data_IF_210341020136
#
_entry.id   IF_210341020136
#
_cell.length_a   1.000
_cell.length_b   1.000
_cell.length_c   1.000
_cell.angle_alpha   90.00
_cell.angle_beta   90.00
_cell.angle_gamma   90.00
#
_symmetry.space_group_name_H-M   'P 1'
#
loop_
_entity.id
_entity.type
_entity.pdbx_description
1 polymer ?
#
# COMPACT_ATOMS: atom_id res chain seq x y z
N UNK A 1 -26.88 8.14 -22.22
CA UNK A 1 -25.62 8.68 -21.66
C UNK A 1 -25.73 10.50 -21.05
N UNK A 2 -25.91 10.42 -19.70
CA UNK A 2 -25.95 12.28 -19.13
C UNK A 2 -25.24 13.20 -19.36
N UNK A 3 -25.84 13.80 -20.04
CA UNK A 3 -25.16 15.06 -20.60
C UNK A 3 -24.23 15.70 -19.44
N UNK A 4 -24.69 15.85 -18.31
CA UNK A 4 -23.37 16.54 -17.36
C UNK A 4 -22.29 15.32 -17.14
N UNK A 5 -22.63 14.04 -16.88
CA UNK A 5 -21.02 13.67 -17.18
C UNK A 5 -20.26 13.15 -18.20
N UNK A 6 -20.88 13.49 -19.48
CA UNK A 6 -19.97 14.02 -20.83
C UNK A 6 -19.52 15.26 -20.57
N UNK A 7 -19.87 16.43 -19.80
CA UNK A 7 -19.64 17.88 -19.60
C UNK A 7 -18.19 17.70 -18.89
N UNK A 8 -18.34 16.77 -17.90
CA UNK A 8 -17.73 16.28 -16.79
C UNK A 8 -16.29 15.89 -16.99
N UNK A 9 -16.20 14.60 -17.58
CA UNK A 9 -15.38 14.17 -18.57
C UNK A 9 -14.79 14.44 -19.29
N UNK A 10 -15.05 15.69 -20.04
CA UNK A 10 -14.47 16.61 -21.18
C UNK A 10 -13.53 17.15 -20.17
N UNK A 11 -14.27 17.98 -19.25
CA UNK A 11 -13.78 19.02 -18.19
C UNK A 11 -12.40 18.04 -17.56
N UNK A 12 -12.39 17.45 -17.19
CA UNK A 12 -11.60 16.41 -16.60
C UNK A 12 -10.39 16.74 -17.82
N UNK A 13 -10.55 15.66 -18.86
CA UNK A 13 -9.84 15.57 -20.08
C UNK A 13 -8.82 16.63 -20.37
N UNK A 14 -9.79 17.99 -20.18
CA UNK A 14 -8.82 19.22 -20.71
C UNK A 14 -7.96 19.51 -19.84
N UNK A 15 -8.77 19.27 -18.40
CA UNK A 15 -7.63 19.83 -17.18
C UNK A 15 -6.30 18.85 -17.08
N UNK A 16 -5.95 17.71 -17.73
CA UNK A 16 -5.27 17.00 -18.35
C UNK A 16 -4.14 17.73 -19.02
N UNK A 17 -4.78 18.27 -20.15
CA UNK A 17 -3.67 18.79 -21.40
C UNK A 17 -3.66 20.35 -20.86
N UNK A 18 -4.15 20.91 -20.11
CA UNK A 18 -3.84 22.30 -19.31
C UNK A 18 -2.40 21.85 -18.56
N UNK A 19 -2.06 20.95 -17.49
CA UNK A 19 -1.81 20.22 -16.41
C UNK A 19 -0.46 20.01 -17.48
N UNK A 20 -0.05 20.26 -18.55
CA UNK A 20 1.55 20.34 -19.52
C UNK A 20 2.51 21.10 -18.58
N UNK A 21 2.51 21.83 -18.44
CA UNK A 21 3.45 22.88 -17.62
C UNK A 21 4.50 22.46 -16.60
N UNK A 22 3.90 21.17 -15.96
CA UNK A 22 4.58 21.22 -14.81
C UNK A 22 4.44 19.82 -14.41
N UNK A 23 4.73 18.75 -15.57
CA UNK A 23 4.40 17.24 -15.05
C UNK A 23 5.82 16.90 -14.73
N UNK A 24 6.11 15.47 -14.24
CA UNK A 24 7.55 15.18 -14.12
C UNK A 24 7.03 13.72 -14.15
N UNK A 25 8.00 12.66 -14.12
CA UNK A 25 7.87 11.20 -14.26
C UNK A 25 9.23 11.05 -13.83
N UNK A 26 9.07 10.20 -12.66
CA UNK A 26 9.93 9.40 -12.26
C UNK A 26 9.93 7.76 -11.64
N UNK A 27 10.89 7.16 -11.17
CA UNK A 27 11.23 5.69 -10.23
C UNK A 27 11.12 6.24 -9.09
N UNK A 28 10.81 5.32 -8.08
CA UNK A 28 10.71 5.32 -6.57
C UNK A 28 11.25 3.99 -5.72
N UNK A 29 12.04 3.71 -4.91
CA UNK A 29 11.92 2.44 -3.92
C UNK A 29 12.00 2.96 -2.33
N UNK A 30 11.45 2.00 -1.59
CA UNK A 30 11.59 2.53 -0.24
C UNK A 30 11.72 0.79 0.63
N UNK A 31 11.53 1.54 2.01
CA UNK A 31 11.39 0.22 2.93
C UNK A 31 10.20 0.76 3.77
N UNK A 32 9.77 -0.75 4.08
CA UNK A 32 8.48 -0.54 4.82
C UNK A 32 8.60 -0.81 6.22
N UNK A 33 7.59 -0.90 6.83
CA UNK A 33 7.70 -1.04 8.65
C UNK A 33 6.43 -1.22 8.89
N UNK A 34 5.96 -2.55 9.10
CA UNK A 34 4.59 -2.91 9.48
C UNK A 34 3.96 -3.16 11.08
N UNK A 35 3.17 -2.72 11.52
CA UNK A 35 2.80 -2.25 13.01
C UNK A 35 1.32 -3.67 12.88
N UNK A 36 1.00 -4.06 11.98
CA UNK A 36 -0.04 -4.66 12.63
C UNK A 36 -0.38 -5.93 11.61
N UNK A 37 -0.85 -6.91 12.33
CA UNK A 37 -1.53 -8.23 11.87
C UNK A 37 -1.42 -9.38 13.52
N UNK A 38 -2.79 -9.26 13.82
CA UNK A 38 -2.97 -10.09 14.83
C UNK A 38 -3.68 -11.65 14.20
N UNK A 39 -2.72 -12.57 14.35
CA UNK A 39 -2.96 -13.83 14.27
C UNK A 39 -3.98 -14.41 15.26
N UNK A 40 -5.44 -14.28 14.57
CA UNK A 40 -6.72 -15.05 15.53
C UNK A 40 -6.49 -16.44 15.23
N UNK A 41 -6.16 -17.26 16.35
CA UNK A 41 -6.28 -18.80 15.98
C UNK A 41 -7.38 -19.30 16.57
N UNK A 42 -8.72 -19.75 16.11
CA UNK A 42 -10.14 -20.20 16.82
C UNK A 42 -10.13 -21.54 17.04
N UNK A 43 -9.40 -22.07 18.23
CA UNK A 43 -9.99 -23.60 17.98
C UNK A 43 -11.59 -24.18 18.24
N UNK A 44 -11.74 -24.55 17.55
CA UNK A 44 -13.75 -25.32 17.59
C UNK A 44 -13.83 -25.39 18.42
N UNK A 45 -13.23 -26.45 19.44
CA UNK A 45 -14.14 -26.91 20.88
C UNK A 45 -13.77 -26.41 22.53
N UNK A 46 -12.67 -24.80 22.01
CA UNK A 46 -13.27 -24.29 23.57
C UNK A 46 -12.89 -23.23 23.57
N UNK A 47 -13.30 -22.36 22.60
CA UNK A 47 -13.63 -20.88 22.34
C UNK A 47 -11.87 -20.08 23.05
N UNK A 48 -11.11 -20.73 23.08
CA UNK A 48 -9.76 -19.87 23.38
C UNK A 48 -9.11 -18.98 22.21
N UNK A 49 -9.17 -17.60 22.55
CA UNK A 49 -8.35 -17.15 21.65
C UNK A 49 -7.20 -16.72 22.21
N UNK A 50 -6.00 -17.26 21.35
CA UNK A 50 -4.37 -17.27 21.40
C UNK A 50 -4.61 -15.76 20.54
N UNK A 51 -3.84 -14.95 20.42
CA UNK A 51 -3.64 -13.48 20.33
C UNK A 51 -2.07 -13.70 20.07
N UNK A 52 -1.46 -13.79 18.79
CA UNK A 52 -0.35 -13.73 18.39
C UNK A 52 -0.01 -12.44 17.81
N UNK A 53 1.07 -11.68 18.49
CA UNK A 53 1.12 -10.29 17.78
C UNK A 53 2.79 -10.70 17.20
N UNK A 54 2.63 -10.69 15.86
CA UNK A 54 4.34 -11.00 15.12
C UNK A 54 5.17 -9.70 15.11
N UNK A 55 5.89 -10.55 15.25
CA UNK A 55 7.10 -9.52 15.74
C UNK A 55 7.89 -9.00 14.63
N UNK A 56 8.00 -7.49 14.07
CA UNK A 56 8.81 -7.38 13.54
C UNK A 56 8.60 -7.32 11.92
N UNK A 57 7.96 -6.67 11.41
CA UNK A 57 7.30 -6.87 9.48
C UNK A 57 8.30 -5.80 9.02
N UNK A 58 9.08 -6.13 8.24
CA UNK A 58 9.72 -5.22 7.12
C UNK A 58 9.50 -5.41 5.76
N UNK A 59 9.26 -4.59 4.55
CA UNK A 59 8.83 -4.88 3.62
C UNK A 59 10.01 -3.69 2.94
N UNK A 60 10.00 -4.19 1.19
CA UNK A 60 10.75 -3.18 0.59
C UNK A 60 9.77 -2.56 -0.74
N UNK A 61 9.73 -1.94 -1.30
CA UNK A 61 8.94 -1.28 -2.29
C UNK A 61 9.42 -0.84 -3.38
N UNK A 62 9.30 -1.41 -4.70
CA UNK A 62 9.77 0.03 -5.66
C UNK A 62 8.76 0.25 -7.16
N UNK A 63 8.59 1.14 -7.45
CA UNK A 63 7.48 1.44 -8.58
C UNK A 63 8.07 2.34 -9.36
N UNK A 64 7.32 3.27 -9.93
CA UNK A 64 7.22 4.15 -10.93
C UNK A 64 5.82 5.90 -10.66
N UNK A 65 6.76 7.10 -10.95
CA UNK A 65 5.07 7.57 -10.36
C UNK A 65 5.25 9.07 -11.37
N UNK A 66 3.89 9.31 -11.63
CA UNK A 66 3.60 10.80 -12.28
C UNK A 66 3.58 11.63 -11.10
N UNK A 67 3.98 12.92 -12.03
CA UNK A 67 3.44 14.07 -10.84
C UNK A 67 3.08 15.04 -11.44
N UNK A 68 2.21 15.55 -11.63
CA UNK A 68 1.38 16.85 -12.04
C UNK A 68 0.90 17.97 -11.63
N UNK A 69 1.52 19.01 -11.47
CA UNK A 69 1.45 20.50 -10.81
C UNK A 69 0.03 21.76 -11.20
N UNK A 70 -0.16 21.73 -10.26
CA UNK A 70 -1.17 22.71 -10.22
C UNK A 70 -1.16 24.04 -9.35
N UNK A 71 -0.05 24.70 -9.55
CA UNK A 71 0.35 26.01 -8.78
C UNK A 71 1.12 25.07 -7.87
N UNK A 72 0.19 25.21 -6.24
CA UNK A 72 0.41 24.67 -4.78
C UNK A 72 0.05 23.51 -4.73
N UNK A 73 -0.62 22.77 -5.50
CA UNK A 73 -1.30 21.44 -5.42
C UNK A 73 -0.68 20.64 -6.52
N UNK A 74 -0.64 19.45 -6.39
CA UNK A 74 -0.14 18.48 -7.33
C UNK A 74 -0.94 17.24 -6.85
N UNK A 75 -1.35 16.57 -8.23
CA UNK A 75 -1.83 15.10 -8.32
C UNK A 75 -0.51 14.13 -8.80
N UNK A 76 -0.62 13.15 -7.91
CA UNK A 76 0.67 12.22 -8.23
C UNK A 76 0.33 10.61 -7.82
N UNK A 77 -0.12 10.25 -9.06
CA UNK A 77 -0.59 8.85 -9.02
C UNK A 77 1.26 8.11 -9.52
N UNK A 78 0.98 6.89 -8.35
CA UNK A 78 2.42 5.82 -8.20
C UNK A 78 1.44 4.20 -8.83
N UNK A 79 2.67 3.45 -9.47
CA UNK A 79 2.57 2.28 -9.22
C UNK A 79 3.88 1.78 -8.78
N UNK A 80 3.20 0.88 -7.85
CA UNK A 80 4.26 0.55 -6.79
C UNK A 80 4.12 -1.08 -6.37
N UNK A 81 5.19 -2.04 -6.54
CA UNK A 81 5.49 -3.15 -6.25
C UNK A 81 6.01 -3.41 -4.69
N UNK A 82 5.13 -3.83 -4.47
CA UNK A 82 5.69 -4.29 -2.74
C UNK A 82 5.81 -5.69 -2.17
N UNK A 83 6.55 -5.73 -1.45
CA UNK A 83 6.47 -7.24 -0.57
C UNK A 83 7.10 -7.19 0.14
N UNK A 84 6.79 -7.55 1.62
CA UNK A 84 6.39 -7.57 2.64
C UNK A 84 6.59 -8.95 3.32
N UNK A 85 8.07 -9.23 3.71
CA UNK A 85 8.34 -10.55 4.79
C UNK A 85 7.50 -10.35 6.75
N UNK A 86 6.92 -11.38 7.06
CA UNK A 86 6.23 -11.42 8.65
C UNK A 86 6.61 -12.83 8.93
N UNK A 87 6.89 -12.47 10.30
CA UNK A 87 7.64 -13.89 11.30
C UNK A 87 6.41 -13.55 11.86
N UNK A 88 5.88 -15.41 12.11
CA UNK A 88 5.21 -15.55 12.78
C UNK A 88 5.30 -16.79 14.02
N UNK A 89 4.82 -17.01 15.11
CA UNK A 89 5.65 -18.23 15.95
C UNK A 89 4.52 -18.83 16.16
N UNK A 90 4.41 -19.92 15.77
CA UNK A 90 3.21 -21.15 15.34
C UNK A 90 4.09 -22.21 16.03
N UNK A 91 3.16 -22.87 17.61
CA UNK A 91 3.93 -23.88 17.95
C UNK A 91 5.51 -23.74 18.98
N UNK A 92 6.04 -22.88 18.84
CA UNK A 92 7.44 -22.77 19.63
C UNK A 92 8.66 -22.53 18.17
N UNK A 93 7.77 -22.50 17.06
CA UNK A 93 8.61 -22.57 15.48
C UNK A 93 7.99 -21.32 14.82
N UNK A 94 9.43 -20.55 14.36
CA UNK A 94 9.06 -19.74 13.67
C UNK A 94 8.56 -19.69 12.17
N UNK A 95 7.27 -19.33 11.64
CA UNK A 95 7.03 -19.54 10.05
C UNK A 95 7.01 -18.20 9.77
N UNK A 96 7.38 -18.09 8.03
CA UNK A 96 7.75 -16.89 6.98
C UNK A 96 6.65 -16.77 6.71
N UNK A 97 5.81 -16.04 6.79
CA UNK A 97 4.84 -15.31 6.12
C UNK A 97 5.34 -14.40 4.84
N UNK A 98 5.33 -14.31 3.22
CA UNK A 98 4.89 -13.43 2.66
C UNK A 98 4.37 -13.24 1.94
N UNK A 99 4.24 -11.71 1.51
CA UNK A 99 3.15 -11.43 0.81
C UNK A 99 3.64 -10.37 -0.25
N UNK A 100 3.50 -10.56 -1.84
CA UNK A 100 3.61 -9.15 -2.58
C UNK A 100 2.19 -8.77 -3.09
N UNK A 101 2.29 -7.55 -3.71
CA UNK A 101 1.13 -6.93 -3.83
C UNK A 101 1.49 -5.43 -5.04
N UNK A 102 0.82 -5.52 -5.82
CA UNK A 102 0.92 -4.02 -6.51
C UNK A 102 -0.23 -3.12 -5.89
N UNK A 103 0.23 -1.99 -5.85
CA UNK A 103 -0.02 -0.61 -5.09
C UNK A 103 -0.22 0.49 -6.23
N UNK A 104 -1.28 1.00 -6.23
CA UNK A 104 -1.91 2.47 -7.18
C UNK A 104 -1.94 3.29 -6.57
N UNK A 105 -1.15 3.93 -5.80
CA UNK A 105 -1.51 5.62 -5.20
C UNK A 105 -2.03 6.25 -6.07
N UNK A 106 -3.05 7.24 -5.48
CA UNK A 106 -3.39 8.45 -6.30
C UNK A 106 -3.25 9.37 -5.15
N UNK A 107 -2.44 10.08 -5.21
CA UNK A 107 -2.33 10.87 -4.30
C UNK A 107 -2.24 12.53 -4.64
N UNK A 108 -2.62 13.30 -3.47
CA UNK A 108 -3.57 15.08 -3.96
C UNK A 108 -2.16 15.58 -2.53
N UNK A 109 -1.19 16.44 -2.93
CA UNK A 109 -0.33 16.95 -2.41
C UNK A 109 -0.37 18.42 -2.06
N UNK A 110 -0.03 18.98 -0.96
CA UNK A 110 0.22 20.52 -1.74
C UNK A 110 1.92 20.82 -1.05
N UNK A 111 2.18 21.87 -1.50
CA UNK A 111 3.28 22.31 -1.18
C UNK A 111 3.65 23.35 -0.05
N UNK A 112 4.28 22.98 1.10
CA UNK A 112 3.87 23.75 2.39
C UNK A 112 4.84 25.01 2.47
N UNK A 113 6.11 24.94 2.29
CA UNK A 113 7.23 25.54 2.48
C UNK A 113 8.51 24.97 1.51
N UNK A 114 9.18 25.98 0.99
CA UNK A 114 10.10 25.58 0.47
C UNK A 114 9.99 24.04 -0.91
N UNK A 115 11.10 23.25 0.04
CA UNK A 115 10.95 21.83 -0.59
C UNK A 115 9.98 20.90 -0.23
N UNK A 116 9.54 21.09 1.07
CA UNK A 116 8.10 19.98 2.08
C UNK A 116 7.21 20.40 1.34
N UNK A 117 6.22 18.87 0.81
CA UNK A 117 4.96 19.11 0.84
C UNK A 117 4.41 17.84 1.55
N UNK A 118 2.94 18.10 2.18
CA UNK A 118 2.43 17.26 2.76
C UNK A 118 1.59 16.39 1.26
N UNK A 119 0.85 15.55 1.53
CA UNK A 119 -0.43 14.56 0.89
C UNK A 119 -1.19 13.02 1.54
N UNK A 120 -2.10 13.54 0.56
CA UNK A 120 -2.85 12.31 1.19
C UNK A 120 -3.51 11.59 -0.46
N UNK A 121 -4.62 10.68 -0.15
CA UNK A 121 -5.02 9.56 -1.31
C UNK A 121 -5.26 8.67 -0.96
N UNK A 122 -6.10 7.96 -1.19
CA UNK A 122 -6.16 6.51 -1.91
C UNK A 122 -5.36 5.83 -2.32
N UNK A 123 -5.15 4.51 -1.75
CA UNK A 123 -4.20 3.40 -2.70
C UNK A 123 -5.35 2.34 -2.75
N UNK A 124 -5.42 2.31 -4.18
CA UNK A 124 -5.58 0.25 -4.70
C UNK A 124 -4.79 -0.60 -4.57
N UNK A 125 -5.17 -1.34 -4.00
CA UNK A 125 -3.99 -2.83 -3.72
C UNK A 125 -4.34 -4.21 -4.54
N UNK A 126 -3.73 -4.82 -5.03
CA UNK A 126 -4.35 -5.69 -5.80
C UNK A 126 -3.22 -6.88 -5.13
N UNK A 127 -3.25 -8.01 -4.34
CA UNK A 127 -2.96 -9.16 -3.68
C UNK A 127 -2.28 -9.93 -4.93
N UNK A 128 -0.60 -10.10 -5.68
CA UNK A 128 -0.54 -10.82 -6.35
C UNK A 128 0.33 -12.37 -6.04
N UNK A 129 0.77 -12.28 -4.87
CA UNK A 129 0.79 -14.21 -4.04
C UNK A 129 1.08 -13.64 -2.53
N UNK A 130 0.84 -14.67 -1.87
CA UNK A 130 0.71 -14.72 -0.48
C UNK A 130 1.15 -16.54 -0.50
N UNK A 131 2.10 -16.01 0.59
CA UNK A 131 3.18 -17.60 0.86
C UNK A 131 3.10 -17.51 2.27
N UNK A 132 3.14 -18.82 2.82
CA UNK A 132 2.87 -19.33 4.15
C UNK A 132 3.98 -20.79 4.29
N UNK A 133 4.99 -20.70 4.81
CA UNK A 133 5.61 -21.85 4.43
C UNK A 133 4.67 -22.99 5.83
N UNK A 134 4.52 -24.05 4.66
CA UNK A 134 3.72 -25.11 5.29
C UNK A 134 2.59 -25.33 5.50
N UNK A 135 1.52 -24.43 5.32
CA UNK A 135 -0.01 -24.34 4.74
C UNK A 135 -0.42 -24.17 3.18
N UNK A 136 -1.44 -24.78 3.03
CA UNK A 136 -1.99 -25.14 1.59
C UNK A 136 -3.16 -23.76 1.59
N UNK A 137 -3.22 -23.42 0.08
CA UNK A 137 -4.25 -22.36 0.07
C UNK A 137 -5.78 -22.83 0.33
N UNK A 138 -6.90 -22.87 0.93
CA UNK A 138 -8.00 -22.37 0.29
C UNK A 138 -8.59 -21.40 0.20
N UNK A 139 -8.97 -20.74 -0.89
CA UNK A 139 -9.39 -19.30 -1.06
C UNK A 139 -8.67 -18.05 -0.54
N UNK A 140 -8.40 -17.32 -1.35
CA UNK A 140 -7.96 -15.59 -0.89
C UNK A 140 -9.43 -15.02 -1.09
N UNK A 141 -10.23 -14.39 -0.24
CA UNK A 141 -11.46 -14.10 -0.30
C UNK A 141 -11.86 -12.54 -1.59
N UNK A 142 -10.49 -11.76 -1.12
CA UNK A 142 -10.59 -10.78 -1.93
C UNK A 142 -8.99 -10.41 -2.45
N UNK A 143 -8.84 -10.09 -3.52
CA UNK A 143 -7.53 -9.96 -3.91
C UNK A 143 -7.07 -8.42 -3.94
N UNK A 144 -8.49 -7.52 -3.75
CA UNK A 144 -8.33 -6.19 -4.25
C UNK A 144 -8.73 -5.45 -3.19
N UNK A 145 -8.29 -4.78 -2.49
CA UNK A 145 -8.09 -3.91 -1.24
C UNK A 145 -8.34 -2.32 -1.51
N UNK A 146 -8.68 -1.39 -0.87
CA UNK A 146 -8.54 -0.12 -0.92
C UNK A 146 -8.05 0.22 0.60
N UNK A 147 -7.34 1.14 0.61
CA UNK A 147 -6.48 2.09 1.47
C UNK A 147 -6.42 3.84 1.60
N UNK A 148 -5.80 4.12 2.31
CA UNK A 148 -5.85 5.58 2.81
C UNK A 148 -4.09 5.79 2.68
N UNK A 149 -3.77 6.53 1.89
CA UNK A 149 -2.57 7.22 2.28
C UNK A 149 -2.04 7.98 2.72
N UNK A 150 -1.52 8.63 3.75
CA UNK A 150 -0.85 10.29 4.02
C UNK A 150 0.70 10.39 4.58
N UNK A 151 1.44 11.48 4.51
CA UNK A 151 2.74 11.60 4.46
C UNK A 151 3.13 13.07 4.00
N UNK A 152 4.24 13.13 4.12
CA UNK A 152 4.92 14.06 3.83
C UNK A 152 6.18 13.50 2.72
N UNK A 153 7.05 14.37 1.92
CA UNK A 153 8.25 14.53 1.37
C UNK A 153 9.06 16.02 0.91
N UNK A 154 9.86 15.55 0.92
CA UNK A 154 10.81 16.79 0.67
C UNK A 154 11.79 16.65 -0.48
N UNK A 155 11.35 17.54 -1.47
CA UNK A 155 12.28 17.35 -2.73
C UNK A 155 13.46 18.48 -3.11
N UNK A 156 14.39 17.82 -3.46
CA UNK A 156 15.77 17.79 -3.00
C UNK A 156 16.38 18.59 -4.58
N UNK A 157 15.91 19.00 -5.09
CA UNK A 157 16.32 18.98 -6.97
C UNK A 157 15.64 17.56 -7.53
N UNK A 158 16.44 16.81 -8.25
CA UNK A 158 15.68 15.26 -8.70
C UNK A 158 15.35 14.18 -7.50
N UNK A 159 16.26 14.28 -6.56
CA UNK A 159 15.89 13.66 -5.47
C UNK A 159 14.54 13.82 -4.47
N UNK A 160 13.72 13.06 -4.13
CA UNK A 160 12.32 13.03 -3.18
C UNK A 160 12.77 11.70 -2.45
N UNK A 161 12.73 12.32 -0.95
CA UNK A 161 12.34 11.90 0.26
C UNK A 161 11.33 11.90 0.77
N UNK A 162 10.54 10.75 1.11
CA UNK A 162 8.95 11.12 2.01
C UNK A 162 8.79 9.46 2.53
N UNK A 163 8.26 9.93 3.70
CA UNK A 163 7.62 9.28 4.61
C UNK A 163 5.91 9.13 4.70
N UNK A 164 5.33 8.20 4.66
CA UNK A 164 4.55 8.18 4.01
C UNK A 164 3.73 6.76 5.49
N UNK A 165 2.42 7.04 6.03
CA UNK A 165 1.54 6.06 6.29
C UNK A 165 0.35 5.93 5.49
N UNK A 166 0.40 4.56 6.04
CA UNK A 166 -0.64 3.38 4.70
C UNK A 166 -1.25 2.86 5.98
N UNK A 167 -2.56 3.19 5.47
CA UNK A 167 -3.80 2.11 6.21
C UNK A 167 -4.99 1.61 5.23
N UNK A 168 -4.72 0.13 5.29
CA UNK A 168 -6.17 -0.65 4.99
C UNK A 168 -7.42 -0.32 5.42
N UNK A 169 -8.34 -0.14 4.50
CA UNK A 169 -9.81 -0.08 5.23
C UNK A 169 -10.81 -1.57 4.92
N UNK A 170 -10.29 -2.18 3.51
CA UNK A 170 -11.35 -3.43 3.63
C UNK A 170 -10.23 -4.47 4.47
N UNK A 171 -11.58 -5.23 5.36
CA UNK A 171 -10.97 -6.03 5.86
C UNK A 171 -10.39 -7.58 4.83
N UNK A 172 -9.16 -7.65 5.17
CA UNK A 172 -8.82 -9.19 4.26
C UNK A 172 -8.73 -10.18 5.22
N UNK A 173 -9.33 -10.80 5.45
CA UNK A 173 -9.11 -12.31 6.20
C UNK A 173 -8.92 -13.07 5.62
N UNK A 174 -7.52 -13.96 5.46
CA UNK A 174 -7.34 -14.99 4.87
C UNK A 174 -7.76 -15.99 5.94
N UNK A 175 -8.41 -17.15 5.47
CA UNK A 175 -8.75 -17.99 6.40
C UNK A 175 -7.54 -19.22 5.77
N UNK A 176 -7.06 -20.16 7.08
CA UNK A 176 -6.10 -21.40 6.52
C UNK A 176 -6.41 -22.47 7.30
N UNK A 177 -6.68 -23.44 6.68
CA UNK A 177 -6.95 -24.68 7.76
C UNK A 177 -6.13 -25.62 7.59
N UNK A 178 -5.93 -26.18 8.98
CA UNK A 178 -4.49 -27.24 9.33
C UNK A 178 -4.99 -28.24 8.56
N UNK A 179 -3.66 -28.71 7.72
CA UNK A 179 -3.58 -29.93 7.12
C UNK A 179 -3.81 -31.38 8.25
N UNK A 180 -4.66 -31.99 8.28
CA UNK A 180 -5.44 -32.73 9.63
C UNK A 180 -5.78 -32.37 10.77
N UNK A 181 -6.09 -30.99 11.06
CA UNK A 181 -6.85 -30.95 12.33
C UNK A 181 -7.58 -29.87 11.74
N UNK A 182 -9.32 -29.87 12.94
CA UNK A 182 -10.36 -28.92 12.62
C UNK A 182 -10.02 -27.13 13.00
N UNK A 183 -8.80 -26.68 13.03
CA UNK A 183 -8.50 -25.64 13.75
C UNK A 183 -8.33 -24.56 12.41
N UNK A 184 -9.39 -23.63 11.95
CA UNK A 184 -9.35 -22.19 11.29
C UNK A 184 -8.42 -21.37 11.75
N UNK A 185 -7.25 -20.85 10.90
CA UNK A 185 -6.74 -19.81 11.69
C UNK A 185 -7.62 -18.64 10.57
N UNK A 186 -7.55 -17.50 10.99
CA UNK A 186 -8.27 -16.20 10.62
C UNK A 186 -6.67 -14.57 10.62
N UNK A 187 -6.60 -14.45 9.95
CA UNK A 187 -5.48 -13.37 9.56
C UNK A 187 -5.73 -12.23 9.00
N UNK A 188 -6.54 -11.06 10.21
CA UNK A 188 -6.67 -9.90 9.61
C UNK A 188 -5.00 -9.26 9.20
N UNK A 189 -5.25 -8.92 7.55
CA UNK A 189 -4.12 -8.59 7.11
C UNK A 189 -4.30 -7.49 6.60
N UNK A 190 -5.08 -6.96 7.22
CA UNK A 190 -5.11 -5.09 7.36
C UNK A 190 -3.71 -4.35 6.81
N UNK A 191 -3.19 -3.56 5.89
CA UNK A 191 -1.85 -3.11 5.72
C UNK A 191 -1.72 -2.40 6.73
N UNK A 192 -1.43 -1.58 8.08
CA UNK A 192 -0.85 -0.54 8.33
C UNK A 192 0.36 -0.31 8.74
N UNK A 193 1.35 0.41 8.00
CA UNK A 193 2.63 0.41 7.63
C UNK A 193 2.94 1.82 7.77
N UNK A 194 4.34 1.89 8.06
CA UNK A 194 4.96 3.13 7.71
C UNK A 194 6.39 3.29 6.72
N UNK A 195 5.95 3.79 5.50
CA UNK A 195 6.90 3.92 4.25
C UNK A 195 7.89 5.17 4.74
N UNK A 196 9.40 4.32 4.28
CA UNK A 196 10.23 5.99 3.84
C UNK A 196 10.70 5.40 2.76
N UNK A 197 10.48 6.44 1.67
CA UNK A 197 10.52 6.34 0.26
C UNK A 197 11.71 7.51 -0.42
N UNK A 198 12.57 6.64 -1.00
CA UNK A 198 13.31 7.63 -1.91
C UNK A 198 12.89 7.83 -3.52
N UNK A 199 12.78 8.66 -3.91
CA UNK A 199 12.43 9.20 -5.49
C UNK A 199 13.11 9.47 -5.87
N UNK A 200 13.86 9.52 -7.54
CA UNK A 200 14.26 10.38 -8.25
C UNK A 200 13.57 10.90 -9.94
N UNK A 201 13.54 11.60 -10.05
CA UNK A 201 12.82 12.62 -10.69
C UNK A 201 13.51 12.18 -12.33
N UNK A 202 13.15 11.47 -13.27
CA UNK A 202 13.70 11.52 -14.61
C UNK A 202 13.39 12.31 -15.48
N UNK A 203 12.53 13.20 -15.03
CA UNK A 203 12.38 14.28 -16.51
C UNK A 203 12.54 15.92 -16.01
N UNK A 204 13.12 16.39 -16.62
CA UNK A 204 13.26 17.93 -16.22
C UNK A 204 11.90 18.79 -15.90
N UNK A 205 12.32 19.89 -15.10
CA UNK A 205 10.65 20.70 -15.15
C UNK A 205 10.83 21.60 -16.07
N UNK A 206 9.88 21.59 -16.79
CA UNK A 206 9.52 22.62 -17.82
C UNK A 206 8.97 24.21 -17.22
#
# INVERSE_FOLDING_TARGET
MNKRILILSIAFIAMIFYANAQSSFGVKAGLSYNTTGELKEFVNETGSIIDNKGNGKSGYNFGIYGKIGLGPIYLRPELVYTKTTSKYILNLESVDYKMSKLDLPVLVGIKVIGPLSVYAGPTFQYVLDNDLQGLQYENVENDFTIGLNFGASLELGRLGLDVRYERGFTQNEVEFTGVGSNVIYRLDSRPEQIIFGLSYRLTDKK
#
